data_IF_066976737062
#
_entry.id   IF_066976737062
#
_cell.length_a   1.000
_cell.length_b   1.000
_cell.length_c   1.000
_cell.angle_alpha   90.00
_cell.angle_beta   90.00
_cell.angle_gamma   90.00
#
_symmetry.space_group_name_H-M   'P 1'
#
loop_
_entity.id
_entity.type
_entity.pdbx_description
1 polymer ?
#
# COMPACT_ATOMS: atom_id res chain seq x y z
N UNK A 1 -16.14 1.86 37.57
CA UNK A 1 -16.80 0.90 35.86
C UNK A 1 -17.76 0.31 36.54
N UNK A 2 -18.00 -0.69 37.46
CA UNK A 2 -19.32 -1.24 37.73
C UNK A 2 -20.40 -0.59 37.41
N UNK A 3 -20.69 0.60 37.79
CA UNK A 3 -22.27 1.51 37.50
C UNK A 3 -22.76 1.72 36.73
N UNK A 4 -22.03 2.14 35.43
CA UNK A 4 -22.70 2.21 34.33
C UNK A 4 -22.96 0.73 33.60
N UNK A 5 -24.27 1.28 32.95
CA UNK A 5 -24.58 -0.13 31.68
C UNK A 5 -23.67 0.39 30.41
N UNK A 6 -22.91 -0.69 30.19
CA UNK A 6 -21.89 -0.38 29.06
C UNK A 6 -22.73 -0.19 27.85
N UNK A 7 -23.85 -1.44 27.90
CA UNK A 7 -24.97 -1.87 26.66
C UNK A 7 -24.97 -0.35 25.78
N UNK A 8 -25.59 0.29 27.25
CA UNK A 8 -25.95 2.17 26.59
C UNK A 8 -25.12 3.38 26.68
N UNK A 9 -24.01 2.77 27.03
CA UNK A 9 -23.07 4.02 27.21
C UNK A 9 -21.75 4.06 25.93
N UNK A 10 -21.21 4.84 25.48
CA UNK A 10 -20.31 5.10 24.80
C UNK A 10 -19.01 5.38 26.08
N UNK A 11 -17.77 4.90 24.90
CA UNK A 11 -16.86 5.01 25.40
C UNK A 11 -16.20 5.78 24.30
N UNK A 12 -14.97 7.60 24.96
CA UNK A 12 -14.36 8.21 24.25
C UNK A 12 -13.10 8.34 24.88
N UNK A 13 -11.88 8.00 23.54
CA UNK A 13 -10.70 8.42 24.33
C UNK A 13 -10.12 8.96 22.81
N UNK A 14 -8.56 8.94 22.99
CA UNK A 14 -7.64 9.41 21.93
C UNK A 14 -6.41 8.58 21.82
N UNK A 15 -6.79 7.92 20.65
CA UNK A 15 -6.45 6.75 20.53
C UNK A 15 -7.20 5.67 20.94
N UNK A 16 -8.45 5.30 20.73
CA UNK A 16 -9.07 4.53 21.46
C UNK A 16 -9.12 2.72 21.63
N UNK A 17 -8.43 2.52 20.21
CA UNK A 17 -8.25 1.34 20.29
C UNK A 17 -7.08 0.46 21.54
N UNK A 18 -6.45 0.98 22.02
CA UNK A 18 -5.77 0.96 23.16
C UNK A 18 -6.45 0.89 24.72
N UNK A 19 -7.04 2.13 24.81
CA UNK A 19 -7.64 1.70 25.70
C UNK A 19 -8.99 0.88 25.95
N UNK A 20 -9.82 0.50 25.09
CA UNK A 20 -10.92 -0.31 24.54
C UNK A 20 -10.62 -1.60 24.33
N UNK A 21 -8.94 -1.71 24.40
CA UNK A 21 -8.90 -2.95 24.05
C UNK A 21 -8.32 -3.66 25.05
N UNK A 22 -8.25 -3.11 26.81
CA UNK A 22 -8.06 -2.81 28.00
C UNK A 22 -9.09 -3.15 28.52
N UNK A 23 -10.16 -2.31 28.06
CA UNK A 23 -11.94 -2.05 28.74
C UNK A 23 -12.24 -3.84 28.24
N UNK A 24 -12.34 -4.43 27.07
CA UNK A 24 -12.92 -5.34 26.93
C UNK A 24 -12.15 -6.63 27.35
N UNK A 25 -10.64 -7.03 26.79
CA UNK A 25 -9.92 -7.96 27.00
C UNK A 25 -9.75 -8.16 28.41
N UNK A 26 -9.36 -7.37 29.34
CA UNK A 26 -8.68 -7.49 30.60
C UNK A 26 -10.02 -7.60 31.90
N UNK A 27 -11.39 -6.18 31.26
CA UNK A 27 -12.03 -6.03 32.42
C UNK A 27 -13.09 -6.64 32.11
N UNK A 28 -13.72 -7.17 30.61
CA UNK A 28 -14.98 -7.57 30.16
C UNK A 28 -16.37 -6.44 29.71
N UNK A 29 -15.18 -5.07 29.70
CA UNK A 29 -16.73 -3.77 29.35
C UNK A 29 -16.16 -3.65 27.72
N UNK A 30 -17.46 -3.83 27.47
CA UNK A 30 -18.10 -3.77 26.39
C UNK A 30 -19.02 -2.13 25.78
N UNK A 31 -18.28 -1.44 25.68
CA UNK A 31 -18.91 -0.16 25.39
C UNK A 31 -19.83 -0.23 24.01
N UNK A 32 -21.60 0.38 23.90
CA UNK A 32 -22.66 0.35 22.88
C UNK A 32 -21.56 1.22 21.57
N UNK A 33 -20.98 2.31 22.33
CA UNK A 33 -20.15 2.71 21.36
C UNK A 33 -18.62 3.38 21.74
N UNK A 34 -17.33 3.23 20.61
CA UNK A 34 -16.58 4.00 20.48
C UNK A 34 -16.35 5.31 19.78
N UNK A 35 -15.58 6.42 20.45
CA UNK A 35 -14.94 7.47 19.79
C UNK A 35 -13.93 7.73 20.23
N UNK A 36 -13.61 7.85 18.67
CA UNK A 36 -11.58 8.42 18.90
C UNK A 36 -11.65 9.15 18.30
N UNK A 37 -10.84 10.13 19.13
CA UNK A 37 -11.07 11.50 18.50
C UNK A 37 -9.74 11.86 17.67
N UNK A 38 -8.48 10.90 17.70
CA UNK A 38 -7.49 10.96 16.67
C UNK A 38 -8.00 10.24 15.07
N UNK A 39 -8.72 9.40 15.21
CA UNK A 39 -9.28 9.46 14.20
C UNK A 39 -10.00 10.50 13.01
N UNK A 40 -10.66 11.10 13.93
CA UNK A 40 -11.55 11.98 13.63
C UNK A 40 -10.22 13.27 13.23
N UNK A 41 -9.61 13.67 14.20
CA UNK A 41 -8.97 14.54 13.60
C UNK A 41 -8.01 14.23 12.68
N UNK A 42 -7.40 12.69 11.98
CA UNK A 42 -7.43 12.42 10.85
C UNK A 42 -7.56 12.64 9.73
N UNK A 43 -9.13 12.50 9.76
CA UNK A 43 -9.90 12.44 8.68
C UNK A 43 -10.22 14.29 8.29
N UNK A 44 -10.19 15.01 9.26
CA UNK A 44 -10.55 16.34 9.17
C UNK A 44 -9.24 17.56 8.61
N UNK A 45 -8.06 16.80 9.61
CA UNK A 45 -6.93 17.51 9.19
C UNK A 45 -5.93 17.06 8.12
N UNK A 46 -6.18 15.68 7.60
CA UNK A 46 -5.05 14.76 7.07
C UNK A 46 -3.97 14.55 8.73
N UNK A 47 -3.05 12.85 7.70
CA UNK A 47 -2.14 12.59 8.61
C UNK A 47 -0.80 13.35 8.76
N UNK A 48 -0.71 13.95 7.79
CA UNK A 48 0.91 14.98 8.06
C UNK A 48 0.83 16.02 9.08
N UNK A 49 -0.19 16.73 9.66
CA UNK A 49 0.20 17.69 10.46
C UNK A 49 -0.10 17.48 11.92
N UNK A 50 0.67 16.15 12.16
CA UNK A 50 0.57 15.59 13.37
C UNK A 50 -1.24 15.58 14.22
N UNK A 51 -1.52 14.96 14.59
CA UNK A 51 -2.80 14.86 15.68
C UNK A 51 -2.45 13.72 16.91
N UNK A 52 -1.18 14.10 17.78
CA UNK A 52 -0.77 13.59 19.03
C UNK A 52 -2.42 14.65 20.12
N UNK A 53 -2.75 14.14 20.92
CA UNK A 53 -3.55 14.61 22.08
C UNK A 53 -2.66 15.81 22.46
N UNK A 54 -1.62 16.21 22.35
CA UNK A 54 -0.50 17.45 22.46
C UNK A 54 -0.41 18.31 21.73
N UNK A 55 -0.51 18.06 20.12
CA UNK A 55 -0.69 18.69 19.14
C UNK A 55 -2.32 19.28 19.12
N UNK A 56 -2.94 18.33 19.18
CA UNK A 56 -4.37 19.33 19.13
C UNK A 56 -4.49 19.65 20.27
N UNK A 57 -4.35 19.57 22.21
CA UNK A 57 -4.42 20.84 22.36
C UNK A 57 -3.83 22.13 22.01
N UNK A 58 -2.70 22.22 21.71
CA UNK A 58 -1.80 22.98 21.21
C UNK A 58 -2.57 23.92 20.15
N UNK A 59 -3.16 23.38 18.91
CA UNK A 59 -3.72 23.99 18.16
C UNK A 59 -5.32 24.43 17.90
N UNK A 60 -5.73 23.88 19.23
CA UNK A 60 -6.92 24.67 19.68
C UNK A 60 -6.67 25.61 20.72
N UNK A 61 -5.57 25.57 21.56
CA UNK A 61 -5.96 26.63 22.18
C UNK A 61 -6.02 26.40 23.81
N UNK A 62 -6.42 24.73 24.14
CA UNK A 62 -6.43 24.24 25.14
C UNK A 62 -5.14 24.07 26.31
N UNK A 63 -5.07 23.63 27.24
CA UNK A 63 -3.57 23.46 28.17
C UNK A 63 -2.82 22.57 27.78
N UNK A 64 -1.79 22.79 28.33
CA UNK A 64 -0.70 21.96 28.04
C UNK A 64 -0.73 20.79 28.26
N UNK A 65 -0.57 20.09 27.60
CA UNK A 65 -0.52 18.54 27.90
C UNK A 65 0.79 18.02 29.05
N UNK A 66 0.43 17.52 29.80
CA UNK A 66 1.29 16.50 30.90
C UNK A 66 2.28 15.86 30.68
N UNK A 67 3.42 15.45 31.08
CA UNK A 67 4.51 14.87 31.06
C UNK A 67 4.50 13.64 32.11
N UNK A 68 3.93 13.51 33.00
CA UNK A 68 4.01 12.39 34.30
C UNK A 68 3.91 10.95 33.50
N UNK A 69 3.25 10.64 32.48
CA UNK A 69 3.24 9.26 32.34
C UNK A 69 5.07 8.47 31.71
N UNK A 70 5.73 9.68 31.46
CA UNK A 70 7.56 9.37 30.94
C UNK A 70 8.10 8.75 32.58
N UNK A 71 7.66 9.52 34.36
CA UNK A 71 8.40 8.85 34.90
C UNK A 71 8.10 7.53 35.31
N UNK A 72 6.82 6.89 35.06
CA UNK A 72 6.69 5.51 35.33
C UNK A 72 7.11 4.25 34.00
N UNK A 73 8.07 4.77 33.37
CA UNK A 73 8.72 3.87 32.36
C UNK A 73 9.55 2.89 32.96
N UNK A 74 9.33 1.81 32.71
CA UNK A 74 10.37 0.13 32.82
C UNK A 74 9.44 0.21 34.98
N UNK A 75 9.16 0.96 35.26
CA UNK A 75 8.68 0.52 36.75
C UNK A 75 7.89 -0.66 36.72
N UNK A 76 7.94 -1.33 37.73
CA UNK A 76 6.92 -2.50 38.12
C UNK A 76 5.87 -2.23 39.21
N UNK A 77 6.70 -1.44 40.15
CA UNK A 77 5.62 -0.90 41.13
C UNK A 77 5.92 0.81 41.21
N UNK A 78 4.64 1.92 41.61
CA UNK A 78 4.81 3.33 41.87
C UNK A 78 4.75 3.30 43.41
N UNK A 79 4.84 4.60 43.92
CA UNK A 79 4.58 4.66 45.12
C UNK A 79 3.41 5.92 45.01
N UNK A 80 3.25 6.31 46.37
CA UNK A 80 1.76 6.61 46.64
C UNK A 80 1.72 8.63 45.81
N UNK A 81 2.94 9.00 45.79
CA UNK A 81 2.34 10.56 45.27
C UNK A 81 2.78 10.19 43.51
N UNK A 82 3.29 9.73 43.29
CA UNK A 82 3.67 9.20 42.00
C UNK A 82 2.11 8.13 41.51
N UNK A 83 1.43 7.93 41.97
CA UNK A 83 -0.01 7.42 41.89
C UNK A 83 -0.82 8.29 41.76
N UNK A 84 -0.99 9.66 42.56
CA UNK A 84 -1.21 11.18 43.01
C UNK A 84 -0.80 11.77 41.48
N UNK A 85 0.40 11.76 41.37
CA UNK A 85 0.58 12.48 40.16
C UNK A 85 0.10 11.95 38.67
N UNK A 86 0.18 10.77 38.63
CA UNK A 86 -0.36 9.84 37.62
C UNK A 86 -2.25 9.81 37.23
N UNK A 87 -2.35 9.88 38.66
CA UNK A 87 -3.93 10.29 38.71
C UNK A 87 -4.49 11.88 37.76
N UNK A 88 -3.45 12.77 38.69
CA UNK A 88 -4.29 14.01 38.27
C UNK A 88 -3.64 14.14 36.89
N UNK A 89 -2.11 13.43 36.00
CA UNK A 89 -2.05 13.53 34.83
C UNK A 89 -3.32 12.77 33.57
N UNK A 90 -3.89 11.71 34.16
CA UNK A 90 -4.59 10.76 33.60
C UNK A 90 -6.31 11.69 33.26
N UNK A 91 -6.43 12.04 34.72
CA UNK A 91 -7.49 13.22 35.00
C UNK A 91 -7.80 14.61 33.70
N UNK A 92 -6.42 15.31 33.44
CA UNK A 92 -6.37 16.11 32.56
C UNK A 92 -6.18 15.79 31.23
N UNK A 93 -5.53 14.26 30.97
CA UNK A 93 -5.54 14.08 29.22
C UNK A 93 -7.36 13.50 29.30
N UNK A 94 -8.21 13.07 30.25
CA UNK A 94 -9.45 12.99 29.57
C UNK A 94 -10.48 13.90 29.76
N UNK A 95 -9.98 15.26 30.08
CA UNK A 95 -10.07 17.03 30.21
C UNK A 95 -9.93 17.00 28.69
N UNK A 96 -8.74 16.87 28.10
CA UNK A 96 -8.31 17.38 26.97
C UNK A 96 -8.76 16.60 25.88
N UNK A 97 -9.27 15.06 25.92
CA UNK A 97 -9.88 14.48 24.73
C UNK A 97 -11.36 15.09 24.87
N UNK A 98 -12.50 15.09 26.00
CA UNK A 98 -13.28 15.82 26.07
C UNK A 98 -13.50 16.80 25.08
N UNK A 99 -12.07 17.95 25.08
CA UNK A 99 -12.61 19.58 24.83
C UNK A 99 -12.27 19.21 23.38
N UNK A 100 -11.11 18.68 22.85
CA UNK A 100 -11.50 18.12 21.43
C UNK A 100 -12.38 17.22 20.65
N UNK A 101 -13.08 16.27 21.49
CA UNK A 101 -13.90 15.67 21.34
C UNK A 101 -15.34 16.33 20.60
N UNK A 102 -15.19 17.72 21.59
CA UNK A 102 -16.33 18.58 21.28
C UNK A 102 -16.34 19.58 20.07
N UNK A 103 -15.17 20.29 19.86
CA UNK A 103 -14.79 20.58 18.98
C UNK A 103 -14.92 19.87 17.64
N UNK A 104 -14.41 18.95 17.64
CA UNK A 104 -14.37 17.71 16.06
C UNK A 104 -15.47 16.98 16.00
N UNK A 105 -16.27 17.13 16.97
CA UNK A 105 -17.77 16.17 16.34
C UNK A 105 -18.94 16.90 16.18
N UNK A 106 -18.95 18.85 16.26
CA UNK A 106 -19.86 19.49 16.24
C UNK A 106 -20.62 19.21 14.42
N UNK A 107 -19.82 19.18 13.46
CA UNK A 107 -19.79 19.06 12.03
C UNK A 107 -19.66 17.53 11.24
N UNK A 108 -19.33 16.81 12.35
CA UNK A 108 -18.68 15.09 11.77
C UNK A 108 -19.84 14.38 11.52
N UNK A 109 -19.84 13.61 9.99
CA UNK A 109 -20.84 12.65 9.57
C UNK A 109 -20.69 11.93 10.30
N UNK A 110 -22.08 11.65 10.73
CA UNK A 110 -22.85 9.92 11.42
C UNK A 110 -22.48 9.04 10.92
N UNK A 111 -21.77 9.14 9.57
CA UNK A 111 -21.91 7.64 9.06
C UNK A 111 -20.45 7.35 9.63
N UNK A 112 -19.15 8.57 9.25
CA UNK A 112 -18.06 8.01 9.38
C UNK A 112 -17.58 8.09 11.11
N UNK A 113 -18.35 8.06 11.95
CA UNK A 113 -18.55 8.30 12.96
C UNK A 113 -18.57 6.64 13.16
N UNK A 114 -19.46 5.97 12.62
CA UNK A 114 -19.96 4.22 12.72
C UNK A 114 -18.60 3.72 12.06
N UNK A 115 -18.73 4.56 10.78
CA UNK A 115 -16.84 3.84 10.46
C UNK A 115 -15.70 3.55 11.81
N UNK A 116 -15.86 4.66 12.29
CA UNK A 116 -14.61 4.28 13.27
C UNK A 116 -15.05 3.34 14.20
N UNK A 117 -16.40 3.34 15.36
CA UNK A 117 -16.66 2.37 15.86
C UNK A 117 -16.50 1.20 15.26
N UNK A 118 -16.63 0.94 14.51
CA UNK A 118 -17.00 -0.73 13.14
C UNK A 118 -15.13 -1.05 13.22
N UNK A 119 -14.19 -0.04 12.97
CA UNK A 119 -13.07 -0.22 12.93
C UNK A 119 -11.83 -0.18 14.03
N UNK A 120 -12.37 0.20 15.07
CA UNK A 120 -11.99 0.08 16.27
C UNK A 120 -12.94 -1.73 17.02
N UNK A 121 -13.96 -2.13 16.49
CA UNK A 121 -14.36 -3.43 17.32
C UNK A 121 -13.93 -4.35 16.18
N UNK A 122 -13.86 -4.23 15.10
CA UNK A 122 -13.01 -4.88 14.32
C UNK A 122 -11.61 -5.68 14.92
N UNK A 123 -10.89 -4.97 15.81
CA UNK A 123 -9.75 -5.30 16.34
C UNK A 123 -10.01 -5.33 17.96
N UNK A 124 -10.73 -4.98 18.68
CA UNK A 124 -11.14 -5.09 20.10
C UNK A 124 -12.47 -6.45 20.07
N UNK A 125 -13.03 -6.53 18.95
CA UNK A 125 -14.27 -7.63 19.25
C UNK A 125 -14.30 -8.64 17.75
N UNK A 126 -12.56 -9.32 17.80
CA UNK A 126 -12.59 -10.05 16.34
C UNK A 126 -13.56 -11.13 16.44
N UNK A 127 -13.99 -11.77 15.39
CA UNK A 127 -14.76 -12.56 15.01
C UNK A 127 -14.24 -13.58 14.28
N UNK A 128 -13.43 -13.41 13.26
CA UNK A 128 -12.64 -14.16 11.99
C UNK A 128 -11.69 -15.50 12.79
N UNK A 129 -11.90 -16.77 11.93
CA UNK A 129 -10.98 -17.62 12.62
C UNK A 129 -9.86 -18.52 11.53
N UNK A 130 -9.10 -18.87 11.87
CA UNK A 130 -7.80 -19.44 11.38
C UNK A 130 -7.95 -20.79 11.28
N UNK A 131 -7.33 -21.39 10.38
CA UNK A 131 -7.66 -22.73 9.95
C UNK A 131 -6.25 -22.96 10.31
N UNK A 132 -6.20 -23.59 11.56
CA UNK A 132 -4.79 -24.05 12.15
C UNK A 132 -4.13 -25.02 11.42
N UNK A 133 -4.81 -26.00 10.95
CA UNK A 133 -4.44 -27.46 10.21
C UNK A 133 -3.67 -26.89 8.69
N UNK A 134 -4.40 -25.65 8.23
CA UNK A 134 -3.55 -25.12 6.88
C UNK A 134 -2.38 -24.31 6.99
N UNK A 135 -2.19 -23.73 8.35
CA UNK A 135 -1.12 -23.09 8.61
C UNK A 135 0.09 -23.51 8.59
N UNK A 136 -0.27 -24.80 9.92
CA UNK A 136 0.80 -25.81 9.76
C UNK A 136 0.90 -26.81 9.00
N UNK A 137 0.33 -26.82 8.43
CA UNK A 137 0.86 -27.98 7.10
C UNK A 137 1.63 -26.94 6.11
N UNK A 138 1.39 -25.77 5.86
CA UNK A 138 1.82 -24.81 4.86
C UNK A 138 3.35 -24.02 5.32
N UNK A 139 3.43 -24.29 6.96
CA UNK A 139 4.89 -23.86 7.85
C UNK A 139 5.72 -25.02 7.20
N UNK A 140 5.10 -26.27 7.61
CA UNK A 140 5.98 -27.50 7.28
C UNK A 140 6.01 -28.01 5.80
N UNK A 141 5.97 -27.47 5.09
CA UNK A 141 5.71 -27.91 3.26
C UNK A 141 6.93 -26.60 3.42
N UNK A 142 6.79 -25.13 3.55
CA UNK A 142 7.70 -24.31 3.25
C UNK A 142 9.45 -24.53 4.01
N UNK A 143 9.45 -25.36 5.12
CA UNK A 143 10.18 -25.61 5.83
C UNK A 143 11.17 -26.62 5.22
N UNK A 144 10.49 -27.67 4.92
CA UNK A 144 11.08 -28.86 4.29
C UNK A 144 11.64 -28.23 2.82
N UNK A 145 10.72 -27.66 1.68
CA UNK A 145 11.30 -27.04 0.68
C UNK A 145 12.76 -26.25 1.16
N UNK A 146 12.86 -25.42 1.87
CA UNK A 146 13.50 -24.59 2.18
C UNK A 146 15.41 -25.65 2.73
N UNK A 147 14.91 -26.41 3.46
CA UNK A 147 16.03 -27.49 3.59
C UNK A 147 16.73 -28.14 2.80
N UNK A 148 15.67 -28.78 1.66
CA UNK A 148 16.00 -29.27 0.33
C UNK A 148 16.50 -28.59 -0.19
N UNK A 149 16.55 -26.90 -0.60
CA UNK A 149 17.51 -26.14 -1.08
C UNK A 149 18.77 -25.85 -0.59
N UNK A 150 19.05 -25.40 0.24
CA UNK A 150 19.84 -25.64 1.04
C UNK A 150 20.87 -26.67 1.14
N UNK A 151 20.00 -27.92 1.42
CA UNK A 151 21.10 -29.29 1.21
C UNK A 151 21.55 -29.65 -0.48
N UNK A 152 20.84 -29.48 -1.53
CA UNK A 152 21.24 -29.14 -2.81
C UNK A 152 22.69 -28.29 -3.16
N UNK A 153 22.37 -27.39 -2.72
CA UNK A 153 23.36 -25.86 -3.09
C UNK A 153 24.51 -26.08 -1.81
N UNK A 154 24.72 -27.39 -0.86
CA UNK A 154 25.25 -27.62 0.12
C UNK A 154 25.93 -26.29 1.03
N UNK A 155 25.39 -25.21 0.97
CA UNK A 155 25.47 -23.93 1.98
C UNK A 155 24.22 -23.70 3.09
N UNK A 156 25.08 -23.16 3.93
CA UNK A 156 24.71 -22.72 4.83
C UNK A 156 23.43 -21.46 5.12
N UNK A 157 22.34 -21.40 6.02
CA UNK A 157 21.66 -20.14 5.84
C UNK A 157 21.81 -19.15 5.95
N UNK A 158 23.06 -19.06 7.01
CA UNK A 158 23.47 -17.70 7.17
C UNK A 158 24.32 -17.10 6.00
N UNK A 159 24.69 -18.01 5.15
CA UNK A 159 25.49 -17.38 4.07
C UNK A 159 24.75 -16.88 2.88
N UNK A 160 23.66 -17.59 2.75
CA UNK A 160 22.48 -16.36 2.00
C UNK A 160 22.23 -15.67 2.20
N UNK A 161 22.13 -15.19 3.52
CA UNK A 161 21.30 -14.33 4.46
C UNK A 161 22.27 -13.24 4.26
N UNK A 162 23.57 -13.16 4.54
CA UNK A 162 24.59 -12.50 4.41
C UNK A 162 24.77 -11.81 3.55
N UNK A 163 24.93 -10.57 2.87
CA UNK A 163 25.07 -9.90 1.58
C UNK A 163 26.66 -10.46 1.01
N UNK A 164 27.85 -10.33 2.01
CA UNK A 164 29.30 -10.82 1.91
C UNK A 164 29.31 -11.77 1.77
N UNK A 165 28.96 -12.66 2.32
CA UNK A 165 28.62 -14.27 2.10
C UNK A 165 27.91 -14.53 0.73
N UNK A 166 26.84 -14.41 0.88
CA UNK A 166 26.32 -14.46 -0.61
C UNK A 166 27.22 -13.99 -1.79
N UNK A 167 27.94 -12.82 -1.84
CA UNK A 167 28.59 -12.17 -2.96
C UNK A 167 29.36 -12.73 -3.43
N UNK A 168 30.20 -14.09 -2.15
CA UNK A 168 31.44 -14.87 -1.93
C UNK A 168 31.08 -16.27 -2.67
N UNK A 169 30.20 -16.66 -2.54
CA UNK A 169 29.29 -17.35 -3.25
C UNK A 169 29.07 -17.33 -4.59
N UNK A 170 28.37 -16.24 -4.97
CA UNK A 170 28.15 -15.97 -6.38
C UNK A 170 30.09 -15.69 -7.25
N UNK A 171 30.91 -15.27 -6.68
CA UNK A 171 32.27 -15.21 -6.72
C UNK A 171 32.70 -16.64 -7.55
N UNK A 172 32.45 -17.82 -6.53
CA UNK A 172 32.93 -18.87 -6.45
C UNK A 172 31.79 -19.73 -7.69
N UNK A 173 30.67 -19.18 -8.20
CA UNK A 173 30.18 -19.69 -9.26
C UNK A 173 31.05 -19.05 -10.78
N UNK A 174 31.96 -18.01 -10.42
CA UNK A 174 32.05 -17.05 -11.51
C UNK A 174 31.79 -15.95 -11.99
N UNK A 175 30.97 -16.27 -11.12
CA UNK A 175 29.69 -14.78 -11.48
C UNK A 175 30.00 -13.34 -10.71
N UNK A 176 30.59 -12.13 -11.19
CA UNK A 176 30.21 -11.26 -10.22
C UNK A 176 29.27 -10.86 -9.35
N UNK A 177 29.59 -10.36 -8.41
CA UNK A 177 28.14 -9.68 -7.30
C UNK A 177 27.89 -8.23 -7.80
N UNK A 178 26.50 -8.22 -8.37
CA UNK A 178 26.03 -6.79 -9.29
C UNK A 178 25.87 -5.92 -7.86
N UNK A 179 26.24 -4.53 -9.11
CA UNK A 179 26.45 -3.68 -7.57
C UNK A 179 25.82 -2.49 -8.25
N UNK A 180 25.01 -1.32 -7.04
CA UNK A 180 24.24 -0.37 -8.10
C UNK A 180 24.85 0.42 -6.98
N UNK A 181 24.44 2.28 -7.38
CA UNK A 181 24.72 3.32 -6.44
C UNK A 181 23.84 3.63 -5.48
N UNK A 182 23.51 3.76 -4.38
CA UNK A 182 23.15 4.06 -3.16
C UNK A 182 21.88 5.22 -3.27
N UNK A 183 20.97 5.24 -3.52
CA UNK A 183 20.35 6.55 -3.69
C UNK A 183 20.24 7.67 -2.23
N UNK A 184 20.40 6.86 -1.16
CA UNK A 184 20.44 7.40 0.35
C UNK A 184 22.01 7.85 0.51
N UNK A 185 23.24 6.98 0.38
CA UNK A 185 24.63 7.92 0.86
C UNK A 185 25.28 7.97 -0.54
N UNK A 186 24.77 7.52 -1.86
CA UNK A 186 26.04 8.12 -2.86
C UNK A 186 26.81 6.61 -3.09
N UNK A 187 26.72 5.88 -2.09
CA UNK A 187 28.05 4.95 -2.40
C UNK A 187 27.51 3.71 -3.28
N UNK A 188 28.50 3.33 -3.78
CA UNK A 188 28.39 2.18 -4.69
C UNK A 188 28.48 0.52 -3.64
N UNK A 189 27.08 -0.08 -4.07
CA UNK A 189 26.43 -1.05 -2.46
C UNK A 189 26.16 -2.27 -3.65
N UNK A 190 25.95 -3.16 -2.79
CA UNK A 190 25.87 -4.96 -3.38
C UNK A 190 24.55 -4.60 -3.94
N UNK A 191 24.14 -5.00 -5.10
CA UNK A 191 22.39 -4.69 -5.59
C UNK A 191 21.92 -6.24 -5.77
N UNK A 192 21.79 -6.55 -4.47
CA UNK A 192 21.02 -7.97 -4.27
C UNK A 192 19.67 -8.05 -3.63
N UNK A 193 19.09 -7.09 -3.73
CA UNK A 193 17.38 -7.27 -3.05
C UNK A 193 16.95 -7.58 -4.64
N UNK A 194 15.45 -8.24 -4.05
CA UNK A 194 14.14 -8.58 -4.76
C UNK A 194 14.37 -8.00 -6.20
N UNK A 195 13.81 -6.60 -5.62
CA UNK A 195 13.48 -5.79 -6.75
C UNK A 195 14.88 -4.71 -7.79
N UNK A 196 16.04 -5.41 -6.92
CA UNK A 196 16.79 -5.17 -8.04
C UNK A 196 17.44 -5.89 -9.61
N UNK A 197 17.08 -4.97 -10.57
CA UNK A 197 17.19 -5.22 -12.04
C UNK A 197 18.14 -6.53 -12.04
N UNK A 198 19.60 -6.01 -11.42
CA UNK A 198 20.85 -6.69 -12.19
C UNK A 198 20.64 -8.06 -10.62
N UNK A 199 20.11 -7.96 -9.75
CA UNK A 199 19.45 -9.43 -9.34
C UNK A 199 18.68 -9.83 -9.79
N UNK A 200 17.74 -9.54 -10.31
CA UNK A 200 16.48 -9.98 -11.46
C UNK A 200 17.28 -10.66 -12.63
N UNK A 201 18.47 -10.09 -13.36
CA UNK A 201 18.81 -11.16 -14.47
C UNK A 201 19.80 -11.90 -14.05
N UNK A 202 20.47 -12.19 -12.83
CA UNK A 202 21.08 -13.30 -12.17
C UNK A 202 19.97 -14.85 -12.03
N UNK A 203 18.87 -14.36 -11.42
CA UNK A 203 17.31 -15.34 -11.26
C UNK A 203 17.13 -15.63 -12.27
N UNK A 204 17.05 -14.66 -13.10
CA UNK A 204 16.28 -15.62 -14.80
C UNK A 204 16.99 -15.87 -15.74
N UNK A 205 18.44 -15.83 -15.57
CA UNK A 205 19.63 -16.16 -16.20
C UNK A 205 19.72 -17.28 -16.98
N UNK A 206 20.75 -17.91 -17.90
CA UNK A 206 20.85 -19.24 -18.18
C UNK A 206 21.60 -20.30 -17.57
N UNK A 207 22.00 -19.48 -16.49
CA UNK A 207 23.01 -20.32 -15.58
C UNK A 207 22.34 -21.17 -14.62
N UNK A 208 21.69 -22.05 -14.73
CA UNK A 208 20.94 -22.60 -13.59
C UNK A 208 21.46 -22.87 -12.21
N UNK A 209 22.56 -22.73 -12.04
CA UNK A 209 23.35 -22.61 -10.53
C UNK A 209 23.00 -21.94 -9.72
N UNK A 210 23.30 -20.30 -10.75
CA UNK A 210 23.30 -19.38 -10.04
C UNK A 210 21.86 -18.85 -10.25
N UNK A 211 20.79 -19.08 -10.74
CA UNK A 211 19.64 -18.68 -11.06
C UNK A 211 18.96 -19.72 -9.29
N UNK A 212 19.17 -20.97 -9.32
CA UNK A 212 18.70 -21.88 -7.97
C UNK A 212 19.48 -21.13 -6.88
N UNK A 213 20.28 -20.73 -7.03
CA UNK A 213 21.36 -19.83 -5.67
C UNK A 213 20.70 -18.55 -5.54
N UNK A 214 19.97 -18.06 -6.38
CA UNK A 214 19.31 -16.41 -6.22
C UNK A 214 18.12 -16.86 -5.81
N UNK A 215 17.10 -18.05 -5.74
CA UNK A 215 16.38 -18.18 -5.57
C UNK A 215 16.18 -18.95 -4.09
N UNK A 216 17.26 -19.40 -3.69
CA UNK A 216 17.35 -19.80 -2.24
C UNK A 216 17.56 -18.33 -1.68
N UNK A 217 18.26 -17.61 -1.66
CA UNK A 217 18.55 -16.63 -1.50
C UNK A 217 17.01 -15.82 -1.02
N UNK A 218 16.20 -15.76 -2.13
CA UNK A 218 15.20 -14.94 -2.21
C UNK A 218 14.40 -15.69 -0.96
N UNK A 219 13.92 -16.83 -1.15
CA UNK A 219 13.33 -17.82 -0.07
C UNK A 219 13.91 -17.60 0.90
N UNK A 220 15.24 -17.46 1.56
CA UNK A 220 15.96 -17.41 2.62
C UNK A 220 15.53 -16.28 3.57
N UNK A 221 15.40 -14.95 2.72
CA UNK A 221 15.19 -13.77 3.37
C UNK A 221 14.03 -13.23 2.70
N UNK A 222 13.35 -13.95 2.42
CA UNK A 222 11.47 -13.97 2.20
C UNK A 222 11.01 -14.19 3.85
N UNK A 223 11.17 -13.90 4.89
CA UNK A 223 10.69 -14.28 6.17
C UNK A 223 9.20 -13.64 6.55
N UNK A 224 8.73 -13.15 5.46
CA UNK A 224 7.50 -12.12 5.88
C UNK A 224 6.37 -13.30 6.28
N UNK A 225 6.10 -14.13 4.82
CA UNK A 225 5.23 -14.95 5.38
C UNK A 225 4.86 -16.05 6.54
N UNK A 226 6.36 -16.76 6.20
CA UNK A 226 6.71 -17.33 7.33
C UNK A 226 6.41 -16.85 9.03
N UNK A 227 6.94 -15.61 9.09
CA UNK A 227 6.45 -14.51 10.31
C UNK A 227 4.99 -14.54 10.53
N UNK A 228 4.54 -14.27 9.30
CA UNK A 228 2.79 -13.79 9.35
C UNK A 228 2.55 -15.02 9.78
N UNK A 229 2.30 -16.34 9.36
CA UNK A 229 1.78 -17.84 9.26
C UNK A 229 2.34 -18.03 11.00
N UNK A 230 3.37 -18.09 11.50
CA UNK A 230 3.83 -18.18 12.72
C UNK A 230 2.64 -17.43 13.73
N UNK A 231 3.00 -15.93 13.55
CA UNK A 231 2.08 -14.79 13.52
C UNK A 231 0.29 -15.19 14.09
N UNK A 232 0.05 -16.17 13.36
CA UNK A 232 -1.29 -15.98 13.22
C UNK A 232 -1.95 -17.46 13.73
N UNK A 233 -0.87 -18.43 13.94
CA UNK A 233 -1.08 -19.79 14.61
C UNK A 233 -1.05 -19.40 16.19
N UNK A 234 0.16 -18.37 16.43
CA UNK A 234 0.13 -18.13 17.79
C UNK A 234 -1.20 -17.22 18.60
N UNK A 235 -1.76 -16.33 17.65
CA UNK A 235 -3.38 -15.97 17.38
C UNK A 235 -4.85 -16.75 18.05
N UNK A 236 -4.12 -17.69 16.63
CA UNK A 236 -5.29 -18.40 16.56
C UNK A 236 -5.11 -19.46 18.55
N UNK A 237 -4.15 -19.50 18.68
CA UNK A 237 -4.23 -19.97 20.14
C UNK A 237 -5.14 -19.67 21.06
N UNK A 238 -4.97 -17.96 20.81
CA UNK A 238 -6.03 -17.16 22.07
C UNK A 238 -7.43 -16.78 21.28
N UNK A 239 -7.61 -17.06 20.41
CA UNK A 239 -8.89 -16.73 19.61
C UNK A 239 -9.11 -16.26 18.55
N UNK A 240 -10.26 -15.46 17.91
CA UNK A 240 -10.40 -15.18 16.95
C UNK A 240 -8.98 -14.34 16.57
N UNK A 241 -8.97 -14.20 15.40
CA UNK A 241 -8.10 -13.02 14.84
C UNK A 241 -8.56 -11.62 14.44
N UNK A 242 -7.94 -10.74 15.37
CA UNK A 242 -7.73 -9.36 15.21
C UNK A 242 -7.69 -8.78 14.38
N UNK A 243 -8.31 -7.40 13.74
CA UNK A 243 -8.05 -7.06 12.28
C UNK A 243 -7.58 -5.79 12.73
N UNK A 244 -6.23 -5.42 12.86
CA UNK A 244 -5.75 -4.24 13.24
C UNK A 244 -5.84 -3.10 11.97
N UNK A 245 -6.74 -2.41 11.79
CA UNK A 245 -6.72 -1.12 11.00
C UNK A 245 -6.71 0.39 11.94
N UNK A 246 -5.92 1.46 11.52
CA UNK A 246 -6.06 2.96 11.27
C UNK A 246 -7.11 3.37 10.54
N UNK A 247 -7.94 4.10 11.22
CA UNK A 247 -8.96 4.56 10.34
C UNK A 247 -8.77 5.61 9.69
N UNK A 248 -8.23 6.35 8.74
CA UNK A 248 -7.93 7.34 7.46
C UNK A 248 -6.33 7.20 8.00
N UNK A 249 -5.65 6.10 7.94
CA UNK A 249 -4.26 6.02 8.06
C UNK A 249 -3.59 6.70 7.02
N UNK A 250 -4.01 6.71 5.51
CA UNK A 250 -3.33 7.52 4.39
C UNK A 250 -3.65 8.68 4.48
N UNK A 251 -2.82 9.55 3.59
CA UNK A 251 -3.21 10.77 2.59
C UNK A 251 -4.33 10.84 2.18
N UNK A 252 -4.64 9.56 1.32
CA UNK A 252 -5.93 9.23 0.79
C UNK A 252 -7.44 9.14 1.21
N UNK A 253 -7.12 8.97 2.27
CA UNK A 253 -8.10 8.32 3.43
C UNK A 253 -8.68 6.91 3.70
N UNK A 254 -7.77 6.10 2.76
CA UNK A 254 -7.80 5.04 2.86
C UNK A 254 -7.10 4.40 4.64
N UNK A 255 -7.80 3.47 4.96
CA UNK A 255 -7.26 2.21 6.00
C UNK A 255 -6.00 1.83 6.18
N UNK A 256 -5.21 1.87 6.57
CA UNK A 256 -3.74 1.43 7.08
C UNK A 256 -4.02 0.85 8.08
N UNK A 257 -2.88 -0.74 7.83
CA UNK A 257 -2.25 -1.35 9.40
C UNK A 257 -1.99 -0.38 10.57
N UNK A 258 -2.88 -0.84 11.56
CA UNK A 258 -2.36 0.23 13.01
C UNK A 258 -0.94 0.29 13.36
N UNK A 259 -0.31 1.36 13.28
CA UNK A 259 1.37 1.44 14.03
C UNK A 259 1.61 -0.07 14.80
N UNK A 260 2.88 -0.42 14.72
CA UNK A 260 3.36 -1.84 15.91
C UNK A 260 2.12 -3.20 15.57
N UNK A 261 1.11 -3.19 14.75
CA UNK A 261 0.62 -4.10 14.59
C UNK A 261 1.54 -5.32 14.10
N UNK A 262 1.42 -6.34 14.70
CA UNK A 262 2.16 -7.69 14.61
C UNK A 262 1.32 -7.97 12.71
N UNK A 263 0.19 -8.03 12.47
CA UNK A 263 -0.21 -8.14 11.16
C UNK A 263 -0.92 -6.99 10.39
N UNK A 264 -0.88 -7.13 8.72
CA UNK A 264 -1.17 -6.11 8.23
C UNK A 264 -1.57 -7.32 7.55
N UNK A 265 -2.95 -6.92 7.47
CA UNK A 265 -4.26 -7.83 6.77
C UNK A 265 -4.09 -7.12 5.09
N UNK A 266 -4.11 -5.90 4.97
CA UNK A 266 -4.10 -5.49 3.64
C UNK A 266 -2.71 -6.00 2.83
N UNK A 267 -1.77 -6.45 3.03
CA UNK A 267 -0.92 -6.59 2.68
C UNK A 267 -0.62 -8.10 2.37
N UNK A 268 -1.68 -8.85 2.83
CA UNK A 268 -1.13 -10.75 1.78
C UNK A 268 -1.70 -11.04 0.55
N UNK A 269 -0.85 -11.94 -0.01
CA UNK A 269 -1.16 -11.61 -0.97
C UNK A 269 -2.29 -12.28 -1.90
N UNK A 270 -2.25 -11.96 -3.01
CA UNK A 270 -3.68 -12.59 -3.74
C UNK A 270 -3.22 -14.48 -3.72
N UNK A 271 -4.27 -15.18 -3.16
CA UNK A 271 -4.19 -16.76 -3.48
C UNK A 271 -3.09 -17.04 -2.63
N UNK A 272 -2.84 -16.28 -1.35
CA UNK A 272 -1.65 -16.75 -0.55
C UNK A 272 -2.04 -17.80 0.24
N UNK A 273 -1.80 -18.89 1.29
CA UNK A 273 -2.76 -19.36 2.20
C UNK A 273 -2.26 -18.74 3.50
N UNK A 274 -2.35 -17.89 3.50
CA UNK A 274 -2.13 -16.83 4.83
C UNK A 274 -4.07 -16.03 4.60
N UNK A 275 -4.24 -15.79 3.33
CA UNK A 275 -5.45 -15.37 2.76
C UNK A 275 -7.06 -16.93 3.09
N UNK A 276 -6.18 -17.67 2.39
CA UNK A 276 -7.14 -18.97 2.27
C UNK A 276 -7.04 -19.47 3.92
N UNK A 277 -6.26 -19.18 4.73
CA UNK A 277 -6.51 -19.75 5.93
C UNK A 277 -7.48 -18.90 7.31
N UNK A 278 -7.93 -17.77 6.74
CA UNK A 278 -9.11 -16.90 7.11
C UNK A 278 -10.06 -17.69 6.56
N UNK A 279 -11.31 -17.97 7.66
CA UNK A 279 -12.40 -18.29 7.91
C UNK A 279 -13.78 -17.56 8.47
N UNK A 280 -14.66 -17.68 8.25
CA UNK A 280 -15.85 -17.20 9.28
C UNK A 280 -15.92 -18.43 9.86
N UNK A 281 -16.84 -17.75 11.47
CA UNK A 281 -17.27 -18.38 12.34
C UNK A 281 -18.04 -19.38 12.06
N UNK A 282 -18.68 -20.90 12.55
CA UNK A 282 -19.20 -21.49 12.55
C UNK A 282 -20.82 -21.15 12.27
N UNK A 283 -21.53 -21.45 11.39
CA UNK A 283 -22.56 -20.66 10.91
C UNK A 283 -22.93 -19.51 10.36
N UNK A 284 -21.84 -18.92 9.72
CA UNK A 284 -21.54 -17.55 9.37
C UNK A 284 -20.49 -17.87 7.89
N UNK A 285 -20.67 -17.02 6.78
CA UNK A 285 -19.81 -16.99 5.67
C UNK A 285 -19.21 -15.43 5.61
N UNK A 286 -18.14 -15.54 4.97
CA UNK A 286 -17.60 -14.40 4.35
C UNK A 286 -17.97 -13.91 3.07
N UNK A 287 -18.24 -12.89 3.11
CA UNK A 287 -18.57 -11.93 1.80
C UNK A 287 -17.85 -11.08 1.12
N UNK A 288 -17.15 -11.47 -0.18
CA UNK A 288 -16.34 -10.58 0.06
C UNK A 288 -16.69 -9.62 -1.48
N UNK A 289 -16.76 -7.92 -1.14
CA UNK A 289 -16.61 -7.60 -2.22
C UNK A 289 -16.13 -6.22 -2.75
N UNK A 290 -15.55 -5.91 -3.97
CA UNK A 290 -15.03 -5.71 -4.68
C UNK A 290 -15.16 -4.23 -5.25
N UNK A 291 -15.23 -3.15 -5.60
CA UNK A 291 -15.71 -1.81 -6.71
C UNK A 291 -14.63 -1.71 -7.69
N UNK A 292 -15.54 -2.79 -8.47
CA UNK A 292 -14.66 -2.91 -9.83
C UNK A 292 -14.33 -1.62 -10.33
N UNK A 293 -13.12 -1.75 -10.41
CA UNK A 293 -12.30 -0.23 -11.28
C UNK A 293 -12.67 1.33 -11.07
N UNK A 294 -12.91 1.28 -9.33
CA UNK A 294 -13.71 2.32 -8.93
C UNK A 294 -13.29 3.52 -9.31
N UNK A 295 -11.54 3.74 -9.37
CA UNK A 295 -10.82 5.21 -9.36
C UNK A 295 -11.25 5.59 -11.02
N UNK A 296 -10.62 4.75 -12.14
CA UNK A 296 -11.03 5.02 -13.39
C UNK A 296 -12.64 5.51 -13.50
N UNK A 297 -13.42 4.87 -12.83
CA UNK A 297 -14.80 5.21 -12.69
C UNK A 297 -15.20 6.88 -11.92
N UNK A 298 -14.36 7.15 -11.00
CA UNK A 298 -14.48 8.43 -10.32
C UNK A 298 -14.08 8.93 -11.31
N UNK A 299 -12.91 9.01 -11.73
CA UNK A 299 -12.04 10.00 -12.31
C UNK A 299 -12.92 10.54 -13.84
N UNK A 300 -13.25 9.41 -14.45
CA UNK A 300 -14.54 9.28 -15.49
C UNK A 300 -15.95 10.62 -15.17
N UNK A 301 -16.09 10.15 -14.20
CA UNK A 301 -17.42 10.86 -13.47
C UNK A 301 -16.35 12.49 -13.30
N UNK A 302 -15.87 12.47 -12.51
CA UNK A 302 -15.13 14.39 -12.13
C UNK A 302 -14.59 15.10 -13.40
N UNK A 303 -14.51 14.09 -14.43
CA UNK A 303 -13.81 15.00 -16.06
C UNK A 303 -14.83 15.19 -16.56
N UNK A 304 -15.70 14.32 -16.61
CA UNK A 304 -17.37 14.32 -17.08
C UNK A 304 -16.93 13.53 -18.94
N UNK A 305 -16.16 12.94 -18.49
CA UNK A 305 -15.73 11.74 -19.66
C UNK A 305 -17.11 10.90 -19.90
N UNK A 306 -17.73 10.97 -20.69
CA UNK A 306 -19.08 10.08 -21.25
C UNK A 306 -18.56 9.20 -21.72
N UNK A 307 -18.08 8.84 -22.63
CA UNK A 307 -17.12 7.97 -23.52
C UNK A 307 -17.08 6.72 -22.54
N UNK A 308 -16.26 7.01 -21.99
CA UNK A 308 -15.31 5.52 -20.83
C UNK A 308 -16.79 5.25 -19.89
N UNK A 309 -17.72 6.40 -19.18
CA UNK A 309 -18.66 6.07 -18.24
C UNK A 309 -19.66 5.37 -19.11
N UNK A 310 -19.96 5.56 -20.26
CA UNK A 310 -20.61 4.48 -21.33
C UNK A 310 -20.49 2.80 -21.59
N UNK A 311 -18.90 2.73 -21.58
CA UNK A 311 -17.95 1.96 -21.72
C UNK A 311 -18.44 1.05 -20.09
N UNK A 312 -18.44 2.01 -18.96
CA UNK A 312 -18.46 1.16 -17.71
C UNK A 312 -20.42 0.83 -17.53
N UNK A 313 -21.14 1.25 -17.65
CA UNK A 313 -22.70 1.29 -17.49
C UNK A 313 -22.86 0.01 -18.99
N UNK A 314 -22.56 0.13 -20.30
CA UNK A 314 -22.70 -0.97 -20.30
C UNK A 314 -22.35 -2.23 -20.34
N UNK A 315 -21.59 -2.19 -18.98
CA UNK A 315 -20.45 -3.60 -18.79
C UNK A 315 -19.65 -3.81 -19.41
N UNK A 316 -19.35 -3.44 -20.47
CA UNK A 316 -18.29 -3.73 -21.04
C UNK A 316 -16.56 -3.02 -20.90
N UNK A 317 -15.60 -4.22 -20.88
CA UNK A 317 -14.00 -4.65 -20.71
C UNK A 317 -13.76 -3.42 -21.18
N UNK A 318 -13.45 -1.49 -19.97
CA UNK A 318 -12.92 -0.70 -20.26
C UNK A 318 -11.28 -0.88 -20.90
N UNK A 319 -10.59 -1.78 -20.19
CA UNK A 319 -9.15 -1.80 -20.64
C UNK A 319 -9.46 -2.93 -22.11
N UNK A 320 -10.46 -3.45 -22.58
CA UNK A 320 -10.40 -4.42 -23.95
C UNK A 320 -10.44 -2.70 -25.09
N UNK A 321 -11.95 -1.83 -24.50
CA UNK A 321 -12.26 -0.64 -25.35
C UNK A 321 -10.79 0.12 -25.42
N UNK A 322 -10.16 0.43 -24.61
CA UNK A 322 -9.00 1.55 -24.47
C UNK A 322 -7.75 0.95 -25.40
N UNK A 323 -7.55 -0.44 -25.05
CA UNK A 323 -6.73 -1.37 -25.96
C UNK A 323 -7.17 -0.88 -27.74
N UNK A 324 -8.29 -1.44 -27.79
CA UNK A 324 -8.36 -1.38 -29.36
C UNK A 324 -8.59 0.03 -30.12
N UNK A 325 -8.71 1.04 -29.11
CA UNK A 325 -8.40 2.55 -29.78
C UNK A 325 -6.89 2.93 -29.86
N UNK A 326 -6.50 2.39 -28.62
CA UNK A 326 -4.47 2.85 -28.15
C UNK A 326 -3.87 1.78 -29.81
N UNK A 327 -4.14 0.49 -29.77
CA UNK A 327 -3.75 -0.43 -31.30
C UNK A 327 -4.01 -0.46 -32.42
N UNK A 328 -5.07 0.41 -32.80
CA UNK A 328 -6.05 0.34 -33.85
C UNK A 328 -6.95 -1.03 -34.41
N UNK A 329 -7.38 -1.76 -33.25
CA UNK A 329 -7.84 -3.43 -33.07
C UNK A 329 -9.35 -3.61 -32.80
N UNK A 330 -10.09 -2.90 -33.60
CA UNK A 330 -11.64 -2.82 -33.38
C UNK A 330 -12.16 -4.48 -33.10
N UNK A 331 -12.97 -4.38 -31.61
CA UNK A 331 -13.48 -5.60 -31.19
C UNK A 331 -12.08 -6.40 -30.43
N UNK A 332 -11.51 -5.97 -30.25
CA UNK A 332 -9.99 -6.58 -29.08
C UNK A 332 -10.88 -6.83 -27.83
N UNK A 333 -10.44 -8.15 -27.36
CA UNK A 333 -11.33 -8.87 -26.30
C UNK A 333 -9.95 -9.35 -25.42
N UNK A 334 -10.24 -9.49 -23.64
CA UNK A 334 -9.44 -10.11 -23.29
C UNK A 334 -8.45 -11.80 -23.73
N UNK A 335 -9.67 -12.07 -24.27
CA UNK A 335 -9.48 -13.65 -24.90
C UNK A 335 -8.59 -13.20 -26.24
N UNK A 336 -8.81 -12.66 -27.39
CA UNK A 336 -8.02 -11.84 -28.30
C UNK A 336 -6.77 -11.76 -28.21
N UNK A 337 -6.62 -10.58 -27.76
CA UNK A 337 -5.42 -9.86 -27.53
C UNK A 337 -5.03 -9.68 -25.72
N UNK A 338 -4.75 -11.17 -24.69
CA UNK A 338 -4.63 -10.44 -23.55
C UNK A 338 -3.03 -9.74 -23.23
N UNK A 339 -2.18 -10.32 -24.08
CA UNK A 339 -0.95 -8.99 -23.84
C UNK A 339 -1.22 -7.29 -24.02
N UNK A 340 -2.08 -7.02 -25.42
CA UNK A 340 -1.71 -6.04 -25.41
C UNK A 340 -3.65 -4.95 -24.32
N UNK A 341 -4.21 -6.07 -24.15
CA UNK A 341 -5.48 -5.56 -23.39
C UNK A 341 -4.45 -4.86 -21.84
N UNK A 342 -3.51 -6.34 -21.30
CA UNK A 342 -3.05 -5.64 -20.06
C UNK A 342 -2.37 -4.60 -20.29
N UNK A 343 -1.67 -4.12 -21.29
CA UNK A 343 -0.87 -2.76 -21.92
C UNK A 343 -1.56 -1.82 -21.74
N UNK A 344 -2.75 -2.29 -21.99
CA UNK A 344 -3.97 -1.18 -21.84
C UNK A 344 -4.34 -1.01 -20.21
N UNK A 345 -4.51 -1.83 -19.81
CA UNK A 345 -4.91 -1.79 -18.44
C UNK A 345 -4.02 -0.96 -17.73
N UNK A 346 -2.41 -1.56 -17.71
CA UNK A 346 -1.51 -0.73 -17.33
C UNK A 346 -1.53 0.29 -17.30
N UNK A 347 -1.91 1.33 -18.75
CA UNK A 347 -1.83 2.43 -18.92
C UNK A 347 -3.13 2.92 -18.34
N UNK A 348 -3.71 2.95 -18.70
CA UNK A 348 -5.51 3.61 -18.01
C UNK A 348 -5.88 3.42 -16.69
N UNK A 349 -4.44 2.32 -15.86
CA UNK A 349 -4.89 3.07 -14.15
C UNK A 349 -3.65 3.58 -14.15
N UNK A 350 -2.77 3.58 -14.70
CA UNK A 350 -1.45 4.57 -14.43
C UNK A 350 -1.30 6.53 -14.60
N UNK A 351 -1.88 6.37 -16.40
CA UNK A 351 -2.09 7.69 -16.58
C UNK A 351 -3.18 8.44 -15.72
N UNK A 352 -4.00 7.61 -15.18
CA UNK A 352 -4.95 8.29 -14.87
C UNK A 352 -4.58 8.64 -13.76
N UNK A 353 -3.54 8.75 -13.13
CA UNK A 353 -2.60 9.27 -11.90
C UNK A 353 -1.69 10.88 -12.49
N UNK A 354 -2.14 11.03 -13.93
CA UNK A 354 -0.69 11.87 -14.20
C UNK A 354 0.67 11.47 -14.59
N UNK A 355 0.57 9.56 -14.44
CA UNK A 355 1.98 9.28 -14.19
C UNK A 355 2.74 9.19 -16.21
N UNK A 356 4.00 10.02 -15.21
CA UNK A 356 4.73 10.42 -16.69
C UNK A 356 5.87 8.76 -17.52
N UNK A 357 5.80 9.36 -18.47
CA UNK A 357 6.52 7.70 -19.15
C UNK A 357 7.95 7.05 -18.75
N UNK A 358 8.55 8.18 -18.28
CA UNK A 358 10.01 6.95 -17.38
C UNK A 358 9.42 6.52 -15.96
N UNK A 359 8.54 7.10 -15.46
CA UNK A 359 8.24 5.76 -14.40
C UNK A 359 7.04 4.96 -14.57
N UNK A 360 6.52 5.08 -16.06
CA UNK A 360 5.74 4.19 -16.56
C UNK A 360 6.44 3.09 -16.72
N UNK A 361 7.69 3.48 -17.68
CA UNK A 361 8.99 2.63 -18.49
C UNK A 361 9.15 1.14 -17.32
N UNK A 362 9.79 2.46 -16.14
CA UNK A 362 10.99 2.03 -14.70
C UNK A 362 9.43 0.90 -14.33
N UNK A 363 8.46 1.07 -13.66
CA UNK A 363 7.69 0.48 -13.26
C UNK A 363 6.93 -0.32 -14.17
N UNK A 364 7.17 -1.01 -15.18
CA UNK A 364 7.19 -2.10 -16.17
C UNK A 364 7.83 -2.87 -16.17
N UNK A 365 9.63 -2.71 -16.09
CA UNK A 365 10.81 -3.21 -16.31
C UNK A 365 10.93 -3.67 -15.01
N UNK A 366 9.92 -3.54 -13.46
CA UNK A 366 9.68 -4.28 -12.81
C UNK A 366 9.00 -5.07 -11.91
N UNK A 367 7.26 -4.90 -13.18
CA UNK A 367 6.36 -5.15 -13.00
C UNK A 367 5.51 -3.93 -12.09
N UNK A 368 4.01 -4.00 -12.80
CA UNK A 368 3.48 -2.73 -12.91
C UNK A 368 1.75 -3.53 -12.24
N UNK A 369 1.36 -3.09 -10.66
CA UNK A 369 -0.11 -3.74 -10.17
C UNK A 369 -0.45 -4.81 -10.28
N UNK A 370 1.09 -5.37 -9.60
CA UNK A 370 0.73 -7.04 -9.78
C UNK A 370 0.52 -8.05 -10.62
N UNK A 371 1.27 -7.40 -11.36
CA UNK A 371 1.28 -7.86 -13.13
C UNK A 371 2.96 -8.07 -13.06
N UNK A 372 3.40 -9.27 -14.00
CA UNK A 372 4.81 -9.56 -14.15
C UNK A 372 5.81 -8.38 -15.18
N UNK A 373 6.80 -8.69 -15.20
CA UNK A 373 7.80 -7.63 -15.33
C UNK A 373 7.24 -7.72 -17.25
N UNK A 374 7.53 -6.09 -17.58
CA UNK A 374 6.60 -6.18 -19.32
C UNK A 374 8.03 -5.38 -19.60
N UNK A 375 9.19 -5.95 -21.22
CA UNK A 375 9.61 -4.88 -21.99
C UNK A 375 8.93 -5.14 -23.59
N UNK A 376 8.71 -4.05 -23.32
CA UNK A 376 8.33 -3.90 -25.03
C UNK A 376 9.43 -4.02 -25.65
N UNK A 377 9.67 -4.49 -27.05
CA UNK A 377 10.61 -4.63 -28.08
C UNK A 377 10.08 -4.02 -29.73
N UNK A 378 10.65 -3.70 -30.48
CA UNK A 378 10.42 -3.24 -31.70
C UNK A 378 9.40 -3.45 -32.43
N UNK A 379 8.75 -5.11 -32.08
CA UNK A 379 7.63 -5.77 -33.02
C UNK A 379 6.09 -4.77 -32.09
N UNK A 380 6.57 -4.77 -30.64
CA UNK A 380 5.23 -3.67 -29.91
C UNK A 380 5.51 -2.57 -30.53
N UNK A 381 6.32 -1.75 -30.32
CA UNK A 381 6.59 -0.48 -30.98
C UNK A 381 5.68 -0.05 -32.29
N UNK A 382 6.35 -0.85 -33.09
CA UNK A 382 5.77 -1.05 -34.73
C UNK A 382 3.55 -0.91 -34.49
N UNK A 383 3.67 -1.90 -33.44
CA UNK A 383 2.00 -1.57 -33.18
C UNK A 383 1.49 -0.71 -32.56
N UNK A 384 2.23 -0.05 -31.92
CA UNK A 384 1.95 1.83 -31.40
C UNK A 384 2.54 2.77 -32.73
N UNK A 385 2.46 1.81 -34.07
CA UNK A 385 3.09 3.34 -34.72
C UNK A 385 4.20 4.27 -34.49
N UNK A 386 4.86 3.37 -33.85
CA UNK A 386 6.37 4.28 -33.28
C UNK A 386 7.02 4.44 -34.76
N UNK A 387 7.19 5.78 -35.17
CA UNK A 387 7.88 5.95 -36.19
C UNK A 387 9.77 6.37 -36.02
N UNK A 388 10.64 6.20 -37.21
CA UNK A 388 11.97 7.18 -36.70
C UNK A 388 11.46 8.34 -36.53
N UNK A 389 11.63 9.14 -36.99
CA UNK A 389 10.94 10.42 -35.94
C UNK A 389 10.09 10.96 -35.10
N UNK A 390 9.30 9.92 -35.11
CA UNK A 390 9.18 9.95 -33.34
C UNK A 390 10.07 9.99 -32.07
N UNK A 391 10.92 8.60 -32.45
CA UNK A 391 12.16 8.43 -31.50
C UNK A 391 13.49 9.46 -31.76
N UNK A 392 13.53 10.35 -33.49
CA UNK A 392 14.28 11.19 -33.14
C UNK A 392 13.88 12.27 -32.23
N UNK A 393 12.81 12.62 -32.73
CA UNK A 393 12.26 13.41 -31.70
C UNK A 393 12.04 13.36 -29.89
N UNK A 394 11.92 12.06 -29.63
CA UNK A 394 12.37 11.70 -28.07
C UNK A 394 13.62 11.89 -27.83
N UNK A 395 14.61 11.50 -28.45
CA UNK A 395 16.36 11.69 -28.10
C UNK A 395 16.30 13.14 -28.73
N UNK A 396 15.86 13.71 -29.05
CA UNK A 396 16.03 15.60 -29.28
C UNK A 396 15.61 16.25 -27.85
N UNK A 397 14.84 15.92 -26.77
CA UNK A 397 14.47 16.43 -26.24
C UNK A 397 15.95 16.24 -24.68
N UNK A 398 16.37 16.64 -24.81
CA UNK A 398 17.45 16.62 -23.58
C UNK A 398 16.87 16.30 -21.99
N UNK A 399 15.89 16.48 -21.57
CA UNK A 399 15.40 15.95 -20.40
C UNK A 399 15.10 14.51 -20.80
N UNK A 400 14.62 13.94 -21.85
CA UNK A 400 14.00 12.59 -22.01
C UNK A 400 15.54 11.76 -22.04
N UNK A 401 16.38 12.42 -22.93
CA UNK A 401 17.63 12.08 -22.32
C UNK A 401 18.28 11.60 -21.25
N UNK A 402 18.48 12.43 -20.07
CA UNK A 402 18.48 12.74 -18.83
C UNK A 402 17.63 11.37 -18.24
N UNK A 403 16.12 11.62 -18.29
CA UNK A 403 15.22 10.79 -17.76
C UNK A 403 15.66 9.33 -18.05
N UNK A 404 16.12 9.02 -19.72
CA UNK A 404 16.20 7.73 -19.78
C UNK A 404 17.73 7.00 -19.18
N UNK A 405 18.59 7.85 -19.09
CA UNK A 405 19.90 7.19 -18.32
C UNK A 405 19.72 7.43 -16.80
N UNK A 406 18.99 7.52 -16.05
CA UNK A 406 18.43 7.54 -14.77
C UNK A 406 17.65 5.97 -14.76
N UNK A 407 17.18 5.58 -15.40
CA UNK A 407 16.26 4.52 -15.67
C UNK A 407 16.93 3.05 -15.03
N UNK A 408 16.59 2.07 -13.74
CA UNK A 408 17.53 0.59 -13.78
C UNK A 408 16.80 -0.09 -14.98
N UNK A 409 17.97 -1.22 -15.37
CA UNK A 409 18.06 -1.67 -16.69
C UNK A 409 18.73 -2.81 -16.75
N UNK A 410 18.47 -4.03 -17.06
CA UNK A 410 19.36 -5.02 -17.75
C UNK A 410 19.53 -5.58 -18.94
N UNK A 411 18.64 -4.70 -19.91
CA UNK A 411 18.81 -4.90 -21.31
C UNK A 411 19.97 -3.87 -22.12
N UNK A 412 19.98 -3.71 -23.49
CA UNK A 412 21.20 -2.97 -24.13
C UNK A 412 20.46 -1.62 -23.69
N UNK A 413 21.52 -0.21 -24.43
CA UNK A 413 20.75 0.90 -24.32
C UNK A 413 19.54 0.73 -25.50
N UNK A 414 19.82 0.54 -26.53
CA UNK A 414 19.14 0.43 -27.24
C UNK A 414 17.64 -0.19 -26.88
N UNK A 415 17.65 -1.33 -26.98
CA UNK A 415 16.25 -2.02 -26.07
C UNK A 415 15.57 -1.59 -25.08
N UNK A 416 16.42 -0.99 -24.04
CA UNK A 416 15.74 0.49 -23.31
C UNK A 416 14.93 1.40 -24.26
N UNK A 417 16.09 2.37 -24.88
CA UNK A 417 15.22 2.98 -25.71
C UNK A 417 14.10 3.09 -26.22
N UNK A 418 14.01 1.59 -27.38
CA UNK A 418 12.69 1.23 -27.87
C UNK A 418 11.63 0.75 -26.80
N UNK A 419 11.70 0.60 -25.58
CA UNK A 419 11.12 0.52 -24.22
C UNK A 419 10.24 1.93 -24.20
N UNK A 420 11.45 2.75 -23.82
CA UNK A 420 10.95 3.81 -23.08
C UNK A 420 10.57 5.04 -24.67
N UNK A 421 10.31 5.22 -25.56
CA UNK A 421 10.16 5.43 -26.67
C UNK A 421 8.45 4.92 -26.62
N UNK A 422 8.16 3.24 -26.86
CA UNK A 422 7.12 2.56 -26.36
C UNK A 422 6.26 3.23 -25.33
N UNK A 423 6.92 3.15 -24.17
CA UNK A 423 5.48 4.00 -23.13
C UNK A 423 5.43 5.30 -22.93
N UNK A 424 6.39 6.05 -23.56
CA UNK A 424 6.25 7.34 -24.38
C UNK A 424 4.90 7.98 -24.80
N UNK A 425 4.94 6.77 -25.85
CA UNK A 425 4.18 6.56 -27.16
C UNK A 425 2.35 6.41 -26.36
N UNK A 426 2.80 5.19 -25.88
CA UNK A 426 0.91 5.05 -24.83
C UNK A 426 0.69 6.28 -24.04
N UNK A 427 1.55 6.93 -23.01
CA UNK A 427 0.85 8.27 -23.08
C UNK A 427 0.34 9.11 -23.47
N UNK A 428 1.34 9.27 -24.61
CA UNK A 428 0.92 10.60 -25.97
C UNK A 428 -0.51 9.69 -25.97
N UNK A 429 -0.93 8.50 -26.42
CA UNK A 429 -1.86 8.00 -26.88
C UNK A 429 -2.93 8.05 -25.80
N UNK A 430 -3.25 7.65 -24.43
CA UNK A 430 -4.04 7.91 -23.62
C UNK A 430 -4.10 9.43 -22.96
N UNK A 431 -3.54 10.48 -23.26
CA UNK A 431 -3.99 11.80 -22.66
C UNK A 431 -4.38 12.28 -24.42
N UNK A 432 -4.01 11.93 -25.87
CA UNK A 432 -5.30 12.13 -26.70
C UNK A 432 -6.42 11.56 -26.94
N UNK A 433 -6.40 10.41 -26.49
CA UNK A 433 -7.53 9.75 -26.23
C UNK A 433 -8.70 10.27 -25.20
N UNK A 434 -7.61 10.17 -24.11
CA UNK A 434 -8.66 10.81 -22.89
C UNK A 434 -8.33 12.66 -22.44
N UNK A 435 -9.06 12.93 -23.42
CA UNK A 435 -9.26 14.57 -23.26
C UNK A 435 -9.29 14.86 -22.09
N UNK A 436 -10.99 14.57 -22.19
CA UNK A 436 -11.64 14.92 -20.47
C UNK A 436 -10.57 14.71 -19.81
N UNK A 437 -10.11 13.79 -19.02
CA UNK A 437 -9.15 13.78 -18.21
C UNK A 437 -7.83 14.58 -18.34
N UNK A 438 -7.47 15.06 -18.87
CA UNK A 438 -6.40 16.04 -19.52
C UNK A 438 -6.97 17.73 -19.00
N UNK A 439 -8.16 17.82 -19.73
CA UNK A 439 -8.65 19.19 -19.32
C UNK A 439 -9.02 19.40 -18.13
N UNK A 440 -9.30 18.38 -17.16
CA UNK A 440 -10.09 18.31 -15.62
C UNK A 440 -8.95 18.50 -14.80
N UNK A 441 -7.59 17.74 -15.15
CA UNK A 441 -5.94 18.42 -14.43
C UNK A 441 -5.78 19.49 -14.77
N UNK A 442 -5.53 20.31 -15.74
CA UNK A 442 -5.52 21.24 -15.88
C UNK A 442 -6.68 22.66 -15.41
N UNK A 443 -7.66 22.19 -15.21
CA UNK A 443 -8.85 22.67 -14.57
C UNK A 443 -8.42 22.97 -12.96
N UNK A 444 -8.32 21.52 -12.50
CA UNK A 444 -7.54 21.44 -11.07
C UNK A 444 -6.57 22.48 -10.60
N UNK A 445 -5.81 22.60 -11.55
CA UNK A 445 -4.46 22.94 -11.29
C UNK A 445 -4.87 24.62 -11.30
N UNK A 446 -5.59 25.07 -12.11
CA UNK A 446 -6.05 26.61 -12.03
C UNK A 446 -6.64 26.81 -10.63
N UNK A 447 -8.06 26.39 -10.32
CA UNK A 447 -9.00 26.71 -9.35
C UNK A 447 -7.94 26.47 -8.14
N UNK A 448 -6.85 24.98 -8.01
CA UNK A 448 -5.75 25.25 -6.82
C UNK A 448 -5.03 26.65 -6.47
N UNK A 449 -4.60 27.11 -7.89
CA UNK A 449 -3.92 28.28 -7.89
C UNK A 449 -4.91 29.75 -7.56
N UNK A 450 -6.02 29.60 -8.38
CA UNK A 450 -6.59 30.79 -7.27
C UNK A 450 -7.20 30.90 -6.20
N UNK A 451 -7.61 29.57 -5.79
CA UNK A 451 -7.31 29.44 -4.05
C UNK A 451 -6.39 30.08 -3.28
N UNK A 452 -5.08 28.94 -3.17
CA UNK A 452 -3.83 30.09 -2.82
C UNK A 452 -3.93 31.30 -3.15
N UNK A 453 -3.66 31.95 -4.16
CA UNK A 453 -3.52 33.18 -4.76
C UNK A 453 -5.13 34.26 -3.67
N UNK A 454 -6.12 33.68 -3.75
CA UNK A 454 -7.09 34.37 -3.28
C UNK A 454 -7.65 34.64 -1.56
N UNK A 455 -6.97 33.58 -1.51
CA UNK A 455 -7.72 33.19 -0.43
C UNK A 455 -9.54 32.19 0.11
N UNK A 456 -9.51 31.83 -1.05
CA UNK A 456 -11.15 31.93 -1.30
C UNK A 456 -10.89 30.20 -1.38
N UNK A 457 -12.29 29.50 -0.52
CA UNK A 457 -12.66 28.28 -1.11
C UNK A 457 -13.32 28.40 -2.67
N UNK A 458 -12.71 27.36 -3.42
CA UNK A 458 -13.73 26.98 -4.53
C UNK A 458 -13.70 25.42 -4.63
N UNK A 459 -15.11 25.07 -4.75
CA UNK A 459 -16.28 24.04 -4.81
C UNK A 459 -16.11 23.94 -6.56
N UNK A 460 -16.01 22.45 -7.02
CA UNK A 460 -16.30 22.14 -7.95
C UNK A 460 -16.78 20.11 -7.85
N UNK A 461 -17.92 20.02 -7.58
CA UNK A 461 -18.62 19.08 -7.81
C UNK A 461 -18.34 18.30 -6.27
N UNK A 462 -17.50 17.09 -6.08
CA UNK A 462 -17.58 16.97 -4.56
C UNK A 462 -16.30 17.16 -4.23
N UNK A 463 -15.53 18.29 -4.88
CA UNK A 463 -13.84 18.50 -4.36
C UNK A 463 -13.91 19.86 -4.39
N UNK A 464 -13.00 20.74 -3.01
CA UNK A 464 -12.75 22.12 -2.41
C UNK A 464 -11.60 22.18 -2.75
N UNK A 465 -10.97 23.32 -3.03
CA UNK A 465 -9.46 23.79 -3.35
C UNK A 465 -9.37 24.95 -2.55
#
# INVERSE_FOLDING_TARGET
>A
LGTYDWSKTAALAHNAQFDVSILEWRYGIRPAFIFDTLSMARALRGVEVGNSLAKLASDFGLPEKGRAVHSTDGLAEIDKDMESELADYCKHDVYLCERIFERLVENYPKSELRLIDMTLKMYTRPVLQLDRTMLIEALTEEGKHREGLLAKLGVEESELASNPKFAALLWGLGVAPPRKVSKTTGQLTLALAKNDALFQALLNGENEDVATLCEARLKVKSTTERTRAQRFLDISQRGALPVPLSYYGAKSGRWTAAKGSAINMQNLKRGSFLRKAIMAPEGYQLLVGDLSQIEPRVLAWLSDYEELLNIFRSGQDAYAQFGAQMFGIPGMTKDSHPDLRQSAKSALLGCGYGLGWASFASQLLVGFLGAPPVRYDKAFAKKLDVTAEYIERFIGWEDNVKKLQEIPHTCTERELLVHCVAAKKIIDIYRATAHPVVSFWDMCDRLLTKSLAGGEEVVYKCLTF
#
